data_IF_845149342230
#
_entry.id   IF_845149342230
#
_cell.length_a   1.000
_cell.length_b   1.000
_cell.length_c   1.000
_cell.angle_alpha   90.00
_cell.angle_beta   90.00
_cell.angle_gamma   90.00
#
_symmetry.space_group_name_H-M   'P 1'
#
loop_
_entity.id
_entity.type
_entity.pdbx_description
1 polymer ?
#
# COMPACT_ATOMS: atom_id res chain seq x y z
N UNK A 1 10.43 15.32 -6.45
CA UNK A 1 11.07 15.11 -5.07
C UNK A 1 10.40 15.96 -4.37
N UNK A 2 10.21 15.77 -3.08
CA UNK A 2 9.51 16.34 -2.14
C UNK A 2 10.53 16.40 -0.94
N UNK A 3 10.13 17.91 0.17
CA UNK A 3 10.41 18.19 1.26
C UNK A 3 8.97 18.74 2.24
N UNK A 4 8.84 17.79 3.42
CA UNK A 4 7.51 18.58 3.98
C UNK A 4 7.74 18.36 5.88
N UNK A 5 7.79 19.39 6.32
CA UNK A 5 7.60 19.50 7.72
C UNK A 5 6.38 19.98 8.04
N UNK A 6 6.32 19.00 9.51
CA UNK A 6 4.71 18.95 10.17
C UNK A 6 4.93 19.67 11.50
N UNK A 7 4.11 20.36 11.95
CA UNK A 7 4.45 21.09 13.40
C UNK A 7 2.81 19.81 14.28
N UNK A 8 2.83 19.86 15.82
CA UNK A 8 1.60 19.35 16.19
C UNK A 8 1.21 17.91 15.99
N UNK A 9 1.98 17.36 15.74
CA UNK A 9 2.03 15.94 15.16
C UNK A 9 1.08 15.59 16.59
N UNK A 10 -0.32 14.54 16.13
CA UNK A 10 -0.77 13.80 17.94
C UNK A 10 0.04 12.49 17.54
N UNK A 11 0.10 11.57 18.64
CA UNK A 11 0.54 10.08 18.43
C UNK A 11 -0.06 9.88 19.93
N UNK A 12 -0.09 8.00 19.94
CA UNK A 12 -0.76 7.49 21.40
C UNK A 12 0.49 7.28 21.98
N UNK A 13 0.26 8.03 23.08
CA UNK A 13 1.59 7.08 24.15
C UNK A 13 1.70 5.43 24.31
N UNK A 14 3.01 5.00 24.12
CA UNK A 14 3.17 3.85 24.23
C UNK A 14 3.02 3.06 26.00
N UNK A 15 2.49 2.23 26.26
CA UNK A 15 2.21 1.79 27.54
C UNK A 15 0.85 2.36 28.09
N UNK A 16 0.02 2.83 27.15
CA UNK A 16 -1.55 3.49 27.89
C UNK A 16 -2.53 2.53 27.00
N UNK A 17 -3.74 2.29 27.57
CA UNK A 17 -4.72 1.40 27.18
C UNK A 17 -5.50 2.80 27.66
N UNK A 18 -6.54 3.14 26.69
CA UNK A 18 -8.07 3.86 26.50
C UNK A 18 -9.37 3.28 26.91
N UNK A 19 -8.70 3.57 28.49
CA UNK A 19 -10.07 3.67 29.82
C UNK A 19 -10.97 4.13 30.00
N UNK A 20 -10.96 5.90 29.76
CA UNK A 20 -12.11 6.55 30.01
C UNK A 20 -11.88 7.63 28.84
N UNK A 21 -13.25 8.67 28.96
CA UNK A 21 -13.22 9.86 28.83
C UNK A 21 -12.02 11.14 28.32
N UNK A 22 -11.01 10.96 29.14
CA UNK A 22 -9.88 11.99 29.59
C UNK A 22 -9.04 11.66 28.48
N UNK A 23 -8.99 11.62 27.16
CA UNK A 23 -8.21 11.80 25.82
C UNK A 23 -7.03 11.88 26.10
N UNK A 24 -6.59 13.45 26.98
CA UNK A 24 -5.49 14.10 26.91
C UNK A 24 -4.40 13.04 27.54
N UNK A 25 -4.95 12.34 28.57
CA UNK A 25 -3.88 11.65 29.13
C UNK A 25 -3.31 10.41 28.26
N UNK A 26 -3.71 9.91 26.84
CA UNK A 26 -3.33 8.89 25.83
C UNK A 26 -2.64 9.71 25.09
N UNK A 27 -2.57 11.07 24.61
CA UNK A 27 -1.92 11.26 23.48
C UNK A 27 -0.26 12.21 23.59
N UNK A 28 0.47 12.19 23.14
CA UNK A 28 1.75 12.95 23.11
C UNK A 28 1.59 14.11 21.74
N UNK A 29 2.26 15.14 21.63
CA UNK A 29 2.36 16.18 21.15
C UNK A 29 3.60 16.24 20.48
N UNK A 30 4.11 15.98 19.21
CA UNK A 30 5.38 15.75 18.44
C UNK A 30 5.42 17.29 17.23
N UNK A 31 6.85 16.80 16.76
CA UNK A 31 6.79 17.37 15.22
C UNK A 31 7.69 16.45 14.22
N UNK A 32 7.26 16.62 12.75
CA UNK A 32 7.65 15.45 12.43
C UNK A 32 8.17 15.90 10.87
N UNK A 33 8.86 15.44 10.01
CA UNK A 33 9.61 15.36 8.72
C UNK A 33 9.63 14.21 8.06
N UNK A 34 9.41 14.94 6.49
CA UNK A 34 9.03 13.79 5.55
C UNK A 34 9.65 13.97 4.21
N UNK A 35 10.23 13.12 3.18
CA UNK A 35 11.09 13.73 2.52
C UNK A 35 11.00 12.10 1.77
N UNK A 36 10.64 12.74 -0.30
CA UNK A 36 10.91 11.74 -0.73
C UNK A 36 11.29 11.59 -2.36
N UNK A 37 11.26 10.41 -3.25
CA UNK A 37 11.81 10.60 -4.58
C UNK A 37 10.21 9.57 -5.25
N UNK A 38 10.20 9.91 -6.18
CA UNK A 38 9.08 8.89 -7.19
C UNK A 38 9.12 8.88 -8.69
N UNK A 39 9.51 7.94 -8.96
CA UNK A 39 9.75 7.99 -10.41
C UNK A 39 8.91 6.88 -10.86
N UNK A 40 8.11 6.90 -12.29
CA UNK A 40 7.56 6.49 -13.28
C UNK A 40 7.83 6.18 -14.90
N UNK A 41 7.99 4.81 -15.16
CA UNK A 41 8.13 4.71 -16.76
C UNK A 41 7.55 4.23 -17.22
N UNK A 42 6.94 3.75 -18.50
CA UNK A 42 6.22 3.76 -19.27
C UNK A 42 6.78 3.43 -20.71
N UNK A 43 6.86 2.02 -21.03
CA UNK A 43 7.30 2.02 -22.05
C UNK A 43 6.07 1.32 -23.03
N UNK A 44 6.66 1.72 -24.24
CA UNK A 44 5.21 1.06 -25.22
C UNK A 44 6.07 0.23 -26.81
N UNK A 45 6.09 -1.06 -26.46
CA UNK A 45 6.26 -1.55 -27.80
C UNK A 45 5.16 -1.95 -28.59
N UNK A 46 5.47 -2.52 -29.87
CA UNK A 46 4.59 -2.97 -30.74
C UNK A 46 3.35 -4.37 -30.39
N UNK A 47 3.72 -4.77 -29.51
CA UNK A 47 2.72 -5.59 -28.52
C UNK A 47 2.73 -5.99 -26.67
N UNK A 48 3.86 -4.81 -26.56
CA UNK A 48 4.16 -5.19 -24.81
C UNK A 48 4.30 -3.44 -24.56
N UNK A 49 3.48 -3.62 -23.39
CA UNK A 49 3.72 -2.70 -22.28
C UNK A 49 3.85 -2.81 -21.34
N UNK A 50 4.78 -2.40 -20.74
CA UNK A 50 5.82 -2.41 -19.41
C UNK A 50 5.27 -0.44 -18.53
N UNK A 51 4.68 -0.95 -17.38
CA UNK A 51 4.52 0.35 -16.64
C UNK A 51 5.74 -0.34 -15.22
N UNK A 52 6.19 0.88 -15.04
CA UNK A 52 6.94 0.48 -13.69
C UNK A 52 6.92 2.01 -12.99
N UNK A 53 6.51 1.55 -11.41
CA UNK A 53 6.70 2.89 -10.59
C UNK A 53 7.42 2.27 -9.27
N UNK A 54 8.61 3.38 -9.17
CA UNK A 54 8.76 3.42 -7.33
C UNK A 54 8.96 4.45 -6.74
N UNK A 55 8.29 4.47 -5.66
CA UNK A 55 8.57 5.86 -4.74
C UNK A 55 9.35 5.27 -3.57
N UNK A 56 10.52 5.82 -2.98
CA UNK A 56 11.38 6.42 -2.00
C UNK A 56 10.53 7.30 -1.32
N UNK A 57 10.01 7.02 0.49
CA UNK A 57 9.39 8.36 0.88
C UNK A 57 9.69 7.46 2.50
N UNK A 58 10.16 8.72 3.20
CA UNK A 58 10.51 8.75 4.49
C UNK A 58 9.84 9.54 5.31
N UNK A 59 9.17 9.34 6.48
CA UNK A 59 8.30 10.01 7.45
C UNK A 59 8.68 9.65 8.82
N UNK A 60 9.50 10.99 9.30
CA UNK A 60 9.83 10.82 10.98
C UNK A 60 8.96 11.37 11.74
N UNK A 61 8.59 11.22 12.98
CA UNK A 61 8.62 12.08 14.13
C UNK A 61 9.60 12.14 15.07
N UNK A 62 9.40 13.19 16.23
CA UNK A 62 9.98 13.41 17.37
C UNK A 62 8.96 13.87 18.17
N UNK A 63 9.07 13.64 19.48
CA UNK A 63 7.84 13.73 20.47
C UNK A 63 8.61 14.23 22.00
N UNK A 64 8.63 15.62 22.26
CA UNK A 64 9.37 16.36 23.41
C UNK A 64 9.12 15.72 25.00
N UNK A 65 8.26 14.62 24.88
CA UNK A 65 8.08 13.34 25.69
C UNK A 65 8.89 12.38 25.99
N UNK A 66 9.52 12.17 24.98
CA UNK A 66 10.23 10.51 24.38
C UNK A 66 11.90 11.39 23.77
N UNK A 67 12.27 12.25 24.92
CA UNK A 67 13.53 12.80 24.15
C UNK A 67 14.72 11.81 23.74
N UNK A 68 14.92 11.01 24.56
CA UNK A 68 15.75 9.98 24.52
C UNK A 68 15.70 9.02 22.98
N UNK A 69 14.52 8.78 22.73
CA UNK A 69 14.18 8.41 21.26
C UNK A 69 14.33 9.12 19.95
N UNK A 70 14.47 10.36 19.93
CA UNK A 70 14.60 11.67 19.12
C UNK A 70 13.73 11.14 17.67
N UNK A 71 14.68 11.12 16.59
CA UNK A 71 13.58 10.94 15.24
C UNK A 71 13.04 9.09 15.27
N UNK A 72 12.01 9.08 15.25
CA UNK A 72 11.53 8.14 15.28
C UNK A 72 10.71 7.63 13.97
N UNK A 73 10.49 6.84 13.30
CA UNK A 73 9.70 6.67 12.05
C UNK A 73 8.20 7.09 12.55
N UNK A 74 7.41 7.45 11.38
CA UNK A 74 5.84 8.28 11.57
C UNK A 74 5.42 6.15 11.58
N UNK A 75 4.31 6.10 12.41
CA UNK A 75 2.94 5.12 12.18
C UNK A 75 2.95 4.71 10.81
N UNK A 76 2.87 5.66 9.56
CA UNK A 76 2.48 5.19 8.43
C UNK A 76 4.02 5.52 7.46
N UNK A 77 5.08 5.03 8.27
CA UNK A 77 6.47 5.45 7.02
C UNK A 77 6.38 3.49 6.31
N UNK A 78 6.62 4.28 5.23
CA UNK A 78 6.63 2.91 4.18
C UNK A 78 7.67 3.57 3.42
N UNK A 79 9.12 2.96 3.63
CA UNK A 79 10.15 3.37 2.55
C UNK A 79 10.19 3.52 1.24
N UNK A 80 10.07 1.97 0.70
CA UNK A 80 10.16 1.75 -0.29
C UNK A 80 8.82 1.07 -1.00
N UNK A 81 8.17 1.31 -1.93
CA UNK A 81 7.10 1.05 -2.71
C UNK A 81 7.40 0.50 -4.31
N UNK A 82 7.07 -0.15 -4.90
CA UNK A 82 7.71 -0.82 -6.24
C UNK A 82 6.05 -1.15 -6.68
N UNK A 83 5.77 -0.40 -7.97
CA UNK A 83 4.54 -0.87 -8.35
C UNK A 83 5.00 -1.33 -9.99
N UNK A 84 4.56 -2.77 -10.39
CA UNK A 84 4.88 -2.70 -11.88
C UNK A 84 3.84 -3.45 -12.80
N UNK A 85 3.70 -3.43 -13.90
CA UNK A 85 2.68 -4.26 -14.90
C UNK A 85 3.85 -4.61 -16.18
N UNK A 86 3.36 -5.77 -16.48
CA UNK A 86 3.63 -6.22 -18.06
C UNK A 86 2.45 -6.56 -18.77
N UNK A 87 2.21 -5.80 -19.95
CA UNK A 87 0.97 -6.51 -20.34
C UNK A 87 1.56 -6.63 -21.71
N UNK A 88 0.86 -8.04 -22.55
CA UNK A 88 1.18 -8.45 -24.02
C UNK A 88 -0.03 -8.59 -25.01
N UNK A 89 -0.19 -8.17 -26.07
CA UNK A 89 -1.06 -7.90 -26.98
C UNK A 89 -1.40 -8.74 -27.30
N UNK A 90 -2.20 -10.02 -27.13
CA UNK A 90 -2.64 -11.11 -28.02
C UNK A 90 -2.82 -11.09 -28.92
N UNK A 91 -4.12 -9.98 -29.20
CA UNK A 91 -4.47 -9.48 -30.75
C UNK A 91 -5.14 -8.16 -30.88
N UNK A 92 -5.51 -7.64 -31.91
CA UNK A 92 -5.99 -5.94 -31.86
C UNK A 92 -6.96 -5.95 -31.18
N UNK A 93 -7.94 -6.73 -30.51
CA UNK A 93 -8.76 -6.96 -29.37
C UNK A 93 -8.47 -7.09 -28.01
N UNK A 94 -7.66 -8.18 -27.75
CA UNK A 94 -7.04 -8.98 -27.16
C UNK A 94 -5.87 -8.71 -25.76
N UNK A 95 -5.87 -8.33 -24.48
CA UNK A 95 -3.86 -8.34 -23.83
C UNK A 95 -4.30 -9.28 -22.48
N UNK A 96 -3.32 -9.49 -22.37
CA UNK A 96 -2.95 -10.02 -20.93
C UNK A 96 -1.89 -9.09 -20.60
N UNK A 97 -2.49 -9.43 -18.97
CA UNK A 97 -1.17 -8.60 -18.10
C UNK A 97 -0.56 -9.31 -16.59
N UNK A 98 0.47 -9.18 -16.51
CA UNK A 98 1.19 -9.53 -15.33
C UNK A 98 1.46 -8.33 -14.58
N UNK A 99 1.14 -8.12 -13.37
CA UNK A 99 1.77 -6.78 -12.69
C UNK A 99 1.76 -7.46 -11.40
N UNK A 100 1.80 -6.49 -10.25
CA UNK A 100 1.84 -6.45 -8.67
C UNK A 100 2.44 -5.27 -8.27
N UNK A 101 2.87 -5.35 -6.77
CA UNK A 101 3.78 -4.60 -6.04
C UNK A 101 4.73 -5.03 -4.65
N UNK A 102 5.07 -4.28 -4.37
CA UNK A 102 5.73 -5.25 -3.57
C UNK A 102 6.27 -3.25 -2.61
N UNK A 103 6.40 -3.64 -1.09
CA UNK A 103 6.21 -2.65 -0.43
C UNK A 103 6.94 -2.84 0.91
N UNK A 104 8.03 -2.01 1.61
CA UNK A 104 8.40 -2.26 2.73
C UNK A 104 7.21 -2.45 3.62
N UNK A 105 7.58 -3.39 5.19
CA UNK A 105 6.67 -3.33 5.78
C UNK A 105 6.22 -2.21 6.96
N UNK A 106 4.87 -2.32 7.35
CA UNK A 106 4.24 -0.92 8.13
C UNK A 106 5.25 -0.84 9.39
N UNK A 107 5.16 0.47 10.35
CA UNK A 107 5.41 0.14 11.20
C UNK A 107 4.59 -0.45 12.70
N UNK A 108 4.98 -1.53 13.62
CA UNK A 108 3.94 -2.05 14.07
C UNK A 108 3.56 -0.96 15.26
N UNK A 109 2.24 -1.30 15.85
CA UNK A 109 1.79 -0.18 16.92
C UNK A 109 1.69 -1.29 17.86
N UNK A 110 1.32 -2.95 17.73
CA UNK A 110 0.80 -3.91 18.78
C UNK A 110 1.80 -4.72 19.17
N UNK A 111 2.01 -5.02 19.58
CA UNK A 111 3.16 -6.44 20.15
C UNK A 111 2.21 -7.86 19.14
N UNK A 112 3.46 -9.08 19.20
CA UNK A 112 2.71 -10.33 18.96
C UNK A 112 1.02 -11.07 19.76
N UNK A 113 0.87 -10.24 20.61
CA UNK A 113 -0.12 -10.59 21.78
C UNK A 113 -0.98 -9.29 21.81
N UNK A 114 -1.04 -8.71 20.96
CA UNK A 114 -2.08 -7.20 20.44
C UNK A 114 -1.99 -6.28 21.47
N UNK A 115 -1.07 -6.23 22.38
CA UNK A 115 -0.83 -5.65 23.39
C UNK A 115 -0.20 -4.46 22.66
N UNK A 116 -0.25 -3.03 23.36
CA UNK A 116 0.72 -1.54 23.35
C UNK A 116 2.14 -2.29 22.98
N UNK A 117 2.96 -1.33 22.45
CA UNK A 117 4.59 -1.50 22.21
C UNK A 117 4.92 -1.00 23.91
N UNK A 118 5.82 -1.54 24.39
CA UNK A 118 5.96 -0.77 25.39
C UNK A 118 7.38 0.77 24.74
N UNK A 119 7.83 1.56 25.95
CA UNK A 119 8.32 2.51 25.39
C UNK A 119 10.17 2.24 24.97
N UNK A 120 10.29 1.20 25.42
CA UNK A 120 11.85 0.54 24.75
C UNK A 120 11.51 0.14 23.19
N UNK A 121 10.33 -0.76 22.98
CA UNK A 121 9.79 -1.03 21.27
C UNK A 121 9.25 0.47 20.71
N UNK A 122 8.87 1.37 20.72
CA UNK A 122 7.89 2.09 20.51
C UNK A 122 8.42 2.73 19.00
N UNK A 123 8.11 2.15 17.95
CA UNK A 123 7.99 2.81 16.60
C UNK A 123 9.46 1.65 15.71
N UNK A 124 9.48 0.83 16.96
CA UNK A 124 11.39 0.23 16.44
C UNK A 124 10.74 -1.14 15.43
N UNK A 125 9.72 -1.45 15.50
CA UNK A 125 9.39 -2.97 15.11
C UNK A 125 8.76 -2.96 13.83
N UNK A 126 8.98 -3.32 12.87
CA UNK A 126 8.09 -3.54 11.12
C UNK A 126 7.89 -4.73 10.44
N UNK A 127 6.12 -4.46 10.33
CA UNK A 127 6.02 -5.85 9.44
C UNK A 127 7.18 -6.30 8.39
N UNK A 128 6.47 -8.11 8.03
CA UNK A 128 7.53 -8.12 6.89
C UNK A 128 7.38 -7.50 5.60
N UNK A 129 8.15 -7.81 4.53
CA UNK A 129 7.66 -6.82 3.67
C UNK A 129 6.44 -7.40 2.71
N UNK A 130 5.94 -6.86 2.25
CA UNK A 130 4.39 -7.10 1.43
C UNK A 130 4.79 -6.99 0.16
N UNK A 131 4.25 -8.08 -0.70
CA UNK A 131 4.04 -7.79 -2.32
C UNK A 131 2.83 -8.82 -2.44
N UNK A 132 2.87 -8.57 -4.12
CA UNK A 132 1.39 -9.42 -4.59
C UNK A 132 1.79 -9.37 -5.96
N UNK A 133 1.50 -10.20 -6.91
CA UNK A 133 1.59 -10.29 -8.22
C UNK A 133 -0.10 -10.80 -8.29
N UNK A 134 -0.42 -9.80 -9.67
CA UNK A 134 -1.86 -9.82 -9.87
C UNK A 134 -1.52 -10.41 -11.39
N UNK A 135 -2.80 -10.84 -12.13
CA UNK A 135 -2.78 -11.55 -13.53
C UNK A 135 -4.48 -10.76 -14.12
N UNK A 136 -4.63 -10.48 -15.04
CA UNK A 136 -5.50 -9.99 -15.71
C UNK A 136 -5.61 -10.26 -17.29
N UNK A 137 -6.73 -10.41 -17.91
CA UNK A 137 -7.21 -10.62 -19.09
C UNK A 137 -8.09 -9.26 -19.60
N UNK A 138 -7.86 -8.81 -20.79
CA UNK A 138 -8.82 -7.54 -20.73
C UNK A 138 -8.93 -7.63 -22.56
N UNK A 139 -10.13 -7.64 -22.87
CA UNK A 139 -11.08 -7.94 -24.27
C UNK A 139 -11.46 -6.55 -24.64
N UNK A 140 -11.12 -5.79 -25.92
CA UNK A 140 -11.85 -4.56 -26.05
C UNK A 140 -12.12 -4.11 -27.98
N UNK A 141 -13.74 -4.19 -28.12
CA UNK A 141 -14.03 -4.53 -28.99
C UNK A 141 -14.94 -2.89 -29.15
N UNK A 142 -14.64 -2.40 -30.18
CA UNK A 142 -15.12 -1.10 -30.61
C UNK A 142 -16.52 -1.62 -31.54
N UNK A 143 -17.72 -1.14 -31.38
CA UNK A 143 -18.56 -0.84 -32.66
C UNK A 143 -19.18 0.38 -33.27
N UNK A 144 -18.39 0.94 -33.94
CA UNK A 144 -18.41 2.53 -34.21
C UNK A 144 -18.59 3.33 -32.75
N UNK A 145 -19.64 4.13 -32.47
CA UNK A 145 -19.47 5.16 -31.59
C UNK A 145 -19.49 4.46 -29.91
N UNK A 146 -19.82 3.14 -29.76
CA UNK A 146 -20.16 2.42 -28.70
C UNK A 146 -18.56 1.29 -28.57
N UNK A 147 -18.29 1.20 -27.01
CA UNK A 147 -17.07 0.66 -27.10
C UNK A 147 -17.31 -0.86 -25.72
N UNK A 148 -16.91 -1.74 -26.14
CA UNK A 148 -17.27 -3.39 -24.85
C UNK A 148 -15.91 -3.46 -24.48
N UNK A 149 -15.61 -3.29 -22.77
CA UNK A 149 -14.61 -3.58 -22.67
C UNK A 149 -14.85 -4.75 -21.42
N UNK A 150 -14.37 -5.92 -21.53
CA UNK A 150 -14.29 -6.79 -20.34
C UNK A 150 -13.20 -7.19 -20.07
N UNK A 151 -13.11 -7.25 -18.80
CA UNK A 151 -11.84 -7.48 -17.77
C UNK A 151 -11.62 -8.81 -17.09
N UNK A 152 -11.11 -9.60 -17.00
CA UNK A 152 -11.40 -10.71 -16.22
C UNK A 152 -9.85 -10.97 -15.73
N UNK A 153 -9.66 -11.70 -14.25
CA UNK A 153 -8.18 -11.70 -13.65
C UNK A 153 -8.53 -12.31 -12.34
N UNK A 154 -7.21 -11.84 -11.55
CA UNK A 154 -6.91 -12.83 -10.56
C UNK A 154 -5.86 -12.17 -9.46
N UNK A 155 -6.32 -11.50 -8.63
CA UNK A 155 -5.63 -10.91 -7.80
C UNK A 155 -4.81 -11.61 -7.09
N UNK A 156 -3.98 -11.42 -6.20
CA UNK A 156 -2.93 -12.33 -5.22
C UNK A 156 -3.00 -13.63 -5.67
N UNK A 157 -2.60 -13.78 -6.98
CA UNK A 157 -1.69 -15.35 -7.68
C UNK A 157 -0.94 -15.86 -6.63
N UNK A 158 0.19 -14.99 -6.63
CA UNK A 158 1.37 -15.14 -4.97
C UNK A 158 1.51 -13.96 -4.56
N UNK A 159 1.45 -13.88 -2.61
CA UNK A 159 1.69 -12.98 -2.32
C UNK A 159 1.28 -13.05 -0.78
N UNK A 160 1.83 -11.74 -0.04
CA UNK A 160 1.30 -11.69 1.17
C UNK A 160 0.84 -10.71 1.96
N UNK A 161 -0.55 -9.55 1.12
CA UNK A 161 -1.56 -8.83 1.53
C UNK A 161 -2.11 -9.05 2.43
N UNK A 162 -1.85 -7.74 3.96
CA UNK A 162 -2.17 -7.72 4.93
C UNK A 162 -3.66 -7.40 4.71
N UNK A 163 -3.76 -8.29 5.93
CA UNK A 163 -5.84 -8.17 5.70
C UNK A 163 -6.58 -6.47 5.62
N UNK A 164 -5.95 -5.60 6.46
CA UNK A 164 -5.79 -4.11 5.61
C UNK A 164 -5.77 -4.20 4.29
N UNK A 165 -5.67 -4.64 3.74
CA UNK A 165 -4.70 -4.66 2.07
C UNK A 165 -5.83 -5.58 1.03
N UNK A 166 -6.97 -6.12 1.61
CA UNK A 166 -7.50 -7.32 1.40
C UNK A 166 -8.92 -6.59 1.91
N UNK A 167 -9.18 -5.99 2.65
CA UNK A 167 -10.43 -5.37 2.77
C UNK A 167 -11.80 -5.49 1.92
N UNK A 168 -12.71 -6.42 2.81
CA UNK A 168 -13.99 -6.99 2.37
C UNK A 168 -14.92 -6.12 1.22
N UNK A 169 -14.49 -6.11 -0.17
CA UNK A 169 -14.94 -5.80 -1.27
C UNK A 169 -15.60 -6.56 -2.34
N UNK A 170 -14.74 -8.09 -2.21
CA UNK A 170 -15.07 -9.07 -2.66
C UNK A 170 -15.62 -10.13 -2.12
N UNK A 171 -16.42 -10.64 -3.24
CA UNK A 171 -18.06 -11.65 -2.67
C UNK A 171 -17.09 -12.87 -2.60
N UNK A 172 -16.35 -13.42 -3.09
CA UNK A 172 -15.46 -14.64 -3.21
C UNK A 172 -14.20 -14.61 -2.82
N UNK A 173 -13.53 -15.78 -2.22
CA UNK A 173 -12.20 -15.68 -1.19
C UNK A 173 -12.06 -17.20 -1.84
N UNK A 174 -10.26 -17.47 -2.44
CA UNK A 174 -9.91 -18.76 -3.10
C UNK A 174 -8.96 -18.53 -1.73
N UNK A 175 -8.27 -20.29 -1.06
CA UNK A 175 -7.10 -19.99 -0.42
C UNK A 175 -5.96 -19.10 -0.97
N UNK A 176 -5.38 -18.22 0.78
CA UNK A 176 -4.08 -17.71 0.39
C UNK A 176 -4.74 -16.51 0.13
N UNK A 177 -5.95 -16.10 0.11
CA UNK A 177 -6.25 -14.56 -0.43
C UNK A 177 -6.22 -14.06 -2.18
N UNK A 178 -6.31 -15.34 -2.47
CA UNK A 178 -6.32 -15.24 -4.05
C UNK A 178 -7.95 -14.72 -4.44
N UNK A 179 -7.46 -13.96 -4.76
CA UNK A 179 -9.15 -13.34 -5.73
C UNK A 179 -9.16 -12.78 -6.85
N UNK A 180 -10.80 -13.46 -7.53
CA UNK A 180 -11.57 -13.68 -8.64
C UNK A 180 -11.90 -12.14 -9.04
N UNK A 181 -11.06 -11.53 -10.38
CA UNK A 181 -12.50 -10.19 -10.78
C UNK A 181 -12.96 -10.07 -11.92
N UNK A 182 -13.71 -9.97 -12.14
CA UNK A 182 -14.47 -9.47 -13.52
C UNK A 182 -15.31 -7.99 -13.55
N UNK A 183 -14.60 -7.89 -14.96
CA UNK A 183 -15.81 -5.97 -15.02
C UNK A 183 -15.76 -6.22 -16.60
N UNK A 184 -17.54 -5.50 -16.53
CA UNK A 184 -18.13 -5.44 -18.20
C UNK A 184 -18.25 -3.86 -18.07
N UNK A 185 -17.45 -3.28 -19.28
CA UNK A 185 -18.22 -1.88 -19.00
C UNK A 185 -18.71 -1.43 -20.70
N UNK A 186 -19.44 -0.74 -20.73
CA UNK A 186 -20.44 -0.33 -21.81
C UNK A 186 -19.65 0.83 -21.60
N UNK A 187 -19.31 1.49 -23.16
CA UNK A 187 -19.66 3.13 -23.56
C UNK A 187 -20.29 3.31 -24.93
N UNK A 188 -21.32 4.22 -24.21
CA UNK A 188 -22.56 4.36 -25.85
C UNK A 188 -22.04 5.82 -26.24
#
# INVERSE_FOLDING_TARGET
>A
MYYKTRRNVLALRPDTWVEDESWQKYLMVGNGDSYGVKGYLYQHWKRWSLQLSYAYSRSREWFGELPEKGKVPSLYDVPHQLGGALSYQLTTRSSFSVGGMLRSGKVRFLNEDYEPLSVDDFREKREPLNYRVDVGYSYRKSFGEKLLLLRLGVYNVVGNPSEEDILSFYSVHWRGNCLPYGSICFKF
#
